data_IF_610784985123
#
_entry.id   IF_610784985123
#
_cell.length_a   1.000
_cell.length_b   1.000
_cell.length_c   1.000
_cell.angle_alpha   90.00
_cell.angle_beta   90.00
_cell.angle_gamma   90.00
#
_symmetry.space_group_name_H-M   'P 1'
#
loop_
_entity.id
_entity.type
_entity.pdbx_description
1 polymer ?
#
# COMPACT_ATOMS: atom_id res chain seq x y z
N UNK A 1 27.59 7.91 14.71
CA UNK A 1 27.50 6.60 13.70
C UNK A 1 26.52 7.00 12.82
N UNK A 2 26.73 6.32 11.43
CA UNK A 2 25.64 6.36 10.48
C UNK A 2 24.72 5.28 10.49
N UNK A 3 23.95 5.71 10.41
CA UNK A 3 22.61 5.02 10.07
C UNK A 3 22.80 4.16 8.93
N UNK A 4 22.32 2.68 8.71
CA UNK A 4 22.53 2.12 7.79
C UNK A 4 21.08 2.52 7.10
N UNK A 5 21.06 2.27 5.53
CA UNK A 5 19.63 2.11 5.06
C UNK A 5 18.50 1.25 5.49
N UNK A 6 19.08 0.10 5.52
CA UNK A 6 18.18 -0.57 6.92
C UNK A 6 17.66 -0.09 8.01
N UNK A 7 18.23 0.67 8.88
CA UNK A 7 17.89 1.27 9.97
C UNK A 7 17.42 2.36 9.46
N UNK A 8 17.57 2.91 8.04
CA UNK A 8 16.66 4.46 8.32
C UNK A 8 15.33 3.72 7.57
N UNK A 9 15.31 2.94 6.90
CA UNK A 9 14.03 2.04 6.35
C UNK A 9 13.14 2.08 7.63
N UNK A 10 13.25 1.10 8.45
CA UNK A 10 12.64 1.08 9.76
C UNK A 10 12.19 2.17 10.51
N UNK A 11 13.55 3.14 10.92
CA UNK A 11 12.65 4.44 11.20
C UNK A 11 11.08 5.20 10.83
N UNK A 12 11.58 5.51 9.46
CA UNK A 12 11.06 5.79 8.72
C UNK A 12 9.84 5.40 8.40
N UNK A 13 9.85 3.81 8.08
CA UNK A 13 8.29 3.47 7.34
C UNK A 13 7.70 3.30 8.69
N UNK A 14 8.23 2.99 10.80
CA UNK A 14 7.46 2.77 11.42
C UNK A 14 6.76 4.19 11.38
N UNK A 15 7.26 5.57 11.77
CA UNK A 15 6.93 6.27 11.43
C UNK A 15 5.37 6.81 11.14
N UNK A 16 5.85 6.41 9.54
CA UNK A 16 4.53 6.87 8.43
C UNK A 16 3.32 5.54 8.92
N UNK A 17 3.72 4.68 8.95
CA UNK A 17 2.59 3.71 9.49
C UNK A 17 1.90 4.17 10.61
N UNK A 18 2.65 4.23 11.99
CA UNK A 18 2.13 4.38 12.89
C UNK A 18 1.08 5.86 12.72
N UNK A 19 1.55 6.85 12.01
CA UNK A 19 0.46 8.23 11.23
C UNK A 19 -0.75 7.53 10.63
N UNK A 20 -0.41 6.72 9.82
CA UNK A 20 -1.72 6.08 9.30
C UNK A 20 -2.52 5.47 10.01
N UNK A 21 -2.28 4.68 10.99
CA UNK A 21 -2.82 4.07 11.80
C UNK A 21 -3.76 4.79 12.53
N UNK A 22 -2.77 6.61 12.77
CA UNK A 22 -3.73 7.34 13.33
C UNK A 22 -4.69 7.82 13.19
N UNK A 23 -4.65 8.06 11.69
CA UNK A 23 -5.66 8.93 10.67
C UNK A 23 -6.56 7.92 10.57
N UNK A 24 -6.28 6.59 10.56
CA UNK A 24 -7.61 5.60 10.11
C UNK A 24 -8.53 6.03 11.25
N UNK A 25 -7.76 5.94 12.62
CA UNK A 25 -8.59 5.60 13.74
C UNK A 25 -9.15 6.75 14.05
N UNK A 26 -8.78 8.07 13.89
CA UNK A 26 -9.49 9.10 13.05
C UNK A 26 -10.81 9.04 12.36
N UNK A 27 -10.13 8.85 10.96
CA UNK A 27 -11.25 8.37 10.14
C UNK A 27 -12.54 7.65 10.53
N UNK A 28 -12.09 6.58 11.16
CA UNK A 28 -12.86 5.48 12.18
C UNK A 28 -13.95 6.30 12.76
N UNK A 29 -13.55 7.47 13.48
CA UNK A 29 -14.61 8.40 14.64
C UNK A 29 -15.13 8.98 13.80
N UNK A 30 -14.98 9.32 12.44
CA UNK A 30 -16.38 10.29 11.84
C UNK A 30 -17.78 8.97 11.20
N UNK A 31 -17.78 8.17 12.02
CA UNK A 31 -18.54 7.00 11.85
C UNK A 31 -19.68 7.44 12.80
N UNK A 32 -19.27 8.29 13.84
CA UNK A 32 -20.57 9.11 14.24
C UNK A 32 -21.75 9.57 14.41
N UNK A 33 -22.64 8.61 14.16
CA UNK A 33 -23.82 9.43 13.74
C UNK A 33 -24.41 10.63 14.28
N UNK A 34 -24.43 10.90 15.20
CA UNK A 34 -24.60 12.04 16.19
C UNK A 34 -24.18 13.44 15.85
N UNK A 35 -22.69 13.48 15.24
CA UNK A 35 -21.67 14.62 14.58
C UNK A 35 -21.94 14.25 13.20
N UNK A 36 -22.06 13.65 12.60
CA UNK A 36 -21.93 13.73 10.73
C UNK A 36 -23.22 12.74 10.17
N UNK A 37 -23.38 12.88 9.14
CA UNK A 37 -24.26 12.16 8.28
C UNK A 37 -23.48 11.89 6.88
N UNK A 38 -24.03 10.65 6.50
CA UNK A 38 -23.33 10.13 5.39
C UNK A 38 -23.99 8.73 4.99
N UNK A 39 -24.04 8.33 3.42
CA UNK A 39 -24.28 7.10 3.63
C UNK A 39 -23.59 6.52 2.58
N UNK A 40 -24.07 4.99 2.48
CA UNK A 40 -23.40 4.15 2.06
C UNK A 40 -22.60 4.24 0.86
N UNK A 41 -22.80 5.35 0.36
CA UNK A 41 -21.96 5.40 -1.02
C UNK A 41 -20.88 6.14 -0.78
N UNK A 42 -20.83 7.22 -0.46
CA UNK A 42 -19.96 7.64 0.50
C UNK A 42 -18.88 6.90 1.05
N UNK A 43 -19.20 6.51 2.12
CA UNK A 43 -18.55 5.14 2.69
C UNK A 43 -18.00 4.45 1.35
N UNK A 44 -18.49 3.64 0.46
CA UNK A 44 -17.86 3.11 -0.16
C UNK A 44 -16.71 3.40 -0.76
N UNK A 45 -17.33 4.79 -1.26
CA UNK A 45 -16.60 5.76 -2.50
C UNK A 45 -14.88 5.92 -1.69
N UNK A 46 -14.69 6.50 -0.18
CA UNK A 46 -13.49 6.73 0.63
C UNK A 46 -13.04 5.29 0.59
N UNK A 47 -13.61 3.88 1.35
CA UNK A 47 -12.38 2.92 1.44
C UNK A 47 -12.38 2.36 0.15
N UNK A 48 -13.41 2.34 -1.24
CA UNK A 48 -12.08 2.16 -2.12
C UNK A 48 -11.32 2.93 -2.72
N UNK A 49 -11.22 4.17 -2.38
CA UNK A 49 -10.19 5.26 -2.64
C UNK A 49 -8.48 5.00 -2.09
N UNK A 50 -9.16 4.51 -0.61
CA UNK A 50 -7.94 4.05 0.43
C UNK A 50 -7.85 2.63 -0.19
N UNK A 51 -7.90 1.84 -0.70
CA UNK A 51 -7.99 0.31 -1.28
C UNK A 51 -6.78 0.88 -2.21
N UNK A 52 -7.03 1.91 -3.41
CA UNK A 52 -6.36 1.92 -4.54
C UNK A 52 -4.89 2.70 -4.10
N UNK A 53 -5.16 3.08 -2.88
CA UNK A 53 -3.56 4.53 -2.48
C UNK A 53 -3.03 3.20 -1.91
N UNK A 54 -3.77 2.28 -1.17
CA UNK A 54 -2.22 1.31 -0.47
C UNK A 54 -1.70 0.59 -1.83
N UNK A 55 -2.96 -0.25 -2.73
CA UNK A 55 -2.42 -1.09 -3.39
C UNK A 55 -1.32 -0.21 -4.20
N UNK A 56 -1.45 0.88 -5.05
CA UNK A 56 -0.06 1.50 -5.52
C UNK A 56 1.01 1.81 -4.78
N UNK A 57 0.75 1.98 -3.33
CA UNK A 57 2.25 1.71 -2.62
C UNK A 57 2.77 0.33 -2.30
N UNK A 58 2.25 -0.55 -2.61
CA UNK A 58 2.51 -1.77 -2.41
C UNK A 58 2.92 -2.15 -3.68
N UNK A 59 2.71 -1.45 -5.00
CA UNK A 59 3.02 -1.69 -5.97
C UNK A 59 4.68 -1.27 -6.22
N UNK A 60 4.52 -0.01 -5.12
CA UNK A 60 6.17 0.79 -5.35
C UNK A 60 6.86 -0.19 -4.66
N UNK A 61 6.32 -0.65 -3.94
CA UNK A 61 7.78 -1.99 -3.56
C UNK A 61 8.14 -3.22 -4.09
N UNK A 62 7.14 -3.73 -5.12
CA UNK A 62 7.52 -4.64 -5.59
C UNK A 62 8.12 -3.87 -6.88
N UNK A 63 7.81 -2.95 -7.51
CA UNK A 63 9.29 -2.32 -8.42
C UNK A 63 10.61 -1.86 -7.93
N UNK A 64 10.78 -1.51 -6.60
CA UNK A 64 11.54 -1.12 -6.18
C UNK A 64 12.54 -2.43 -6.03
N UNK A 65 11.81 -3.78 -5.77
CA UNK A 65 12.62 -4.80 -5.60
C UNK A 65 13.13 -5.21 -6.60
N UNK A 66 12.31 -5.43 -7.77
CA UNK A 66 12.57 -5.86 -9.20
C UNK A 66 13.47 -4.87 -9.91
N UNK A 67 13.69 -3.78 -9.02
CA UNK A 67 14.49 -2.79 -10.13
C UNK A 67 16.03 -3.29 -9.37
N UNK A 68 15.96 -3.91 -8.33
CA UNK A 68 17.23 -4.32 -7.94
C UNK A 68 17.83 -5.31 -8.48
N UNK A 69 16.69 -6.42 -8.98
CA UNK A 69 17.00 -7.70 -9.69
C UNK A 69 16.88 -7.54 -10.63
N UNK A 70 16.77 -6.42 -11.23
CA UNK A 70 16.88 -6.48 -13.02
C UNK A 70 18.13 -6.27 -13.61
N UNK A 71 19.15 -6.21 -12.85
CA UNK A 71 20.13 -6.14 -12.81
C UNK A 71 20.53 -7.95 -13.45
N UNK A 72 20.02 -8.78 -13.12
CA UNK A 72 21.15 -9.68 -13.42
C UNK A 72 19.90 -10.31 -14.62
N UNK A 73 19.87 -10.40 -15.35
CA UNK A 73 19.66 -10.26 -16.73
C UNK A 73 19.08 -11.14 -17.13
N UNK A 74 18.65 -12.15 -17.11
CA UNK A 74 17.67 -13.14 -17.41
C UNK A 74 16.65 -12.97 -17.79
N UNK A 75 16.40 -12.68 -17.70
CA UNK A 75 15.82 -13.07 -18.03
C UNK A 75 15.00 -12.85 -18.10
N UNK A 76 14.56 -12.42 -18.10
CA UNK A 76 14.14 -12.46 -18.58
C UNK A 76 13.18 -12.44 -19.00
N UNK A 77 12.82 -12.76 -18.70
CA UNK A 77 11.92 -12.86 -18.66
C UNK A 77 11.22 -13.08 -18.42
N UNK A 78 10.76 -13.05 -18.35
CA UNK A 78 9.81 -12.93 -18.22
C UNK A 78 9.05 -13.10 -18.08
N UNK A 79 8.49 -13.17 -17.89
CA UNK A 79 7.84 -13.15 -17.43
C UNK A 79 7.08 -13.00 -17.23
N UNK A 80 6.58 -13.52 -17.11
CA UNK A 80 6.57 -13.87 -16.70
C UNK A 80 5.55 -13.27 -16.28
N UNK A 81 5.24 -13.28 -16.30
CA UNK A 81 4.15 -12.70 -15.49
C UNK A 81 4.02 -12.51 -15.32
N UNK A 82 3.42 -13.10 -15.57
CA UNK A 82 3.13 -12.64 -14.98
C UNK A 82 2.44 -12.94 -14.51
N UNK A 83 2.06 -13.23 -14.39
CA UNK A 83 1.42 -12.50 -13.57
C UNK A 83 1.06 -12.47 -13.19
N UNK A 84 0.83 -12.64 -13.18
CA UNK A 84 0.23 -12.04 -12.13
C UNK A 84 0.37 -12.16 -11.76
N UNK A 85 -0.04 -12.16 -12.24
CA UNK A 85 -0.51 -11.93 -11.77
C UNK A 85 -0.99 -11.62 -11.41
N UNK A 86 -1.50 -11.85 -10.94
CA UNK A 86 -1.11 -11.22 -10.71
C UNK A 86 -1.34 -11.00 -10.15
N UNK A 87 -2.15 -11.40 -10.39
CA UNK A 87 -2.50 -10.49 -9.56
C UNK A 87 -2.93 -10.30 -9.39
N UNK A 88 -2.98 -10.86 -9.22
CA UNK A 88 -3.07 -10.12 -8.99
C UNK A 88 -3.23 -10.04 -8.77
N UNK A 89 -4.29 -10.22 -8.29
CA UNK A 89 -4.06 -10.19 -7.85
C UNK A 89 -5.22 -9.91 -7.45
N UNK A 90 -5.76 -9.86 -7.61
CA UNK A 90 -5.61 -9.77 -6.98
C UNK A 90 -6.00 -9.79 -6.27
N UNK A 91 -7.22 -9.80 -6.22
CA UNK A 91 -6.89 -9.13 -5.91
C UNK A 91 -7.58 -9.44 -5.54
N UNK A 92 -7.90 -9.36 -5.30
CA UNK A 92 -8.47 -9.45 -4.55
C UNK A 92 -8.71 -10.00 -4.33
N UNK A 93 -9.27 -9.85 -3.91
CA UNK A 93 -9.17 -9.94 -4.19
C UNK A 93 -9.24 -9.70 -3.33
N UNK A 94 -9.46 -10.01 -3.64
CA UNK A 94 -9.41 -10.17 -3.07
C UNK A 94 -8.56 -10.49 -3.12
#
# INVERSE_FOLDING_TARGET
MKETKSERFRRVAEARVNKIIRMLRLLGNCAATSVYAYDDSAVEQIFSTLQIELDKARVRYAEGSRSKKRFSLSENYTLDTISHPHITIPLPNG
#
